data_IF_731383382967
#
_entry.id   IF_731383382967
#
_cell.length_a   1.000
_cell.length_b   1.000
_cell.length_c   1.000
_cell.angle_alpha   90.00
_cell.angle_beta   90.00
_cell.angle_gamma   90.00
#
_symmetry.space_group_name_H-M   'P 1'
#
loop_
_entity.id
_entity.type
_entity.pdbx_description
1 polymer ?
#
# COMPACT_ATOMS: atom_id res chain seq x y z
N UNK A 1 10.22 -7.05 -9.03
CA UNK A 1 9.75 -8.43 -9.08
C UNK A 1 8.57 -8.66 -9.46
N UNK A 2 8.26 -9.83 -9.21
CA UNK A 2 6.46 -10.47 -9.76
C UNK A 2 5.17 -9.58 -8.43
N UNK A 3 4.30 -9.54 -8.79
CA UNK A 3 2.53 -9.36 -8.27
C UNK A 3 2.91 -10.19 -6.74
N UNK A 4 3.31 -11.47 -6.65
CA UNK A 4 3.48 -12.50 -5.90
C UNK A 4 4.00 -12.19 -5.10
N UNK A 5 5.63 -11.40 -5.19
CA UNK A 5 6.89 -11.08 -4.37
C UNK A 5 6.04 -9.77 -3.51
N UNK A 6 5.83 -9.15 -4.31
CA UNK A 6 5.25 -7.48 -3.63
C UNK A 6 3.87 -8.30 -2.86
N UNK A 7 3.15 -9.15 -2.83
CA UNK A 7 1.59 -9.84 -2.19
C UNK A 7 2.84 -10.46 -0.44
N UNK A 8 3.96 -11.12 -0.89
CA UNK A 8 4.12 -11.91 0.37
C UNK A 8 5.11 -10.91 0.72
N UNK A 9 6.07 -9.98 0.49
CA UNK A 9 6.66 -8.72 1.17
C UNK A 9 5.22 -7.75 1.91
N UNK A 10 4.56 -7.68 1.55
CA UNK A 10 3.47 -7.11 1.82
C UNK A 10 2.92 -7.59 2.76
N UNK A 11 2.74 -8.51 2.79
CA UNK A 11 1.99 -9.81 4.17
C UNK A 11 3.04 -9.51 5.51
N UNK A 12 3.79 -10.15 4.76
CA UNK A 12 5.18 -9.82 5.84
C UNK A 12 5.24 -8.52 6.91
N UNK A 13 5.51 -7.78 6.13
CA UNK A 13 5.80 -6.28 6.75
C UNK A 13 4.71 -5.87 6.99
N UNK A 14 3.22 -6.31 7.16
CA UNK A 14 1.69 -5.86 7.55
C UNK A 14 1.75 -7.10 8.96
N UNK A 15 2.22 -8.06 8.74
CA UNK A 15 1.96 -8.99 10.08
C UNK A 15 2.81 -8.12 11.08
N UNK A 16 4.10 -7.72 10.69
CA UNK A 16 5.12 -7.17 11.75
C UNK A 16 3.60 -5.94 12.13
N UNK A 17 3.84 -5.07 11.40
CA UNK A 17 2.77 -3.34 11.43
C UNK A 17 1.37 -4.16 11.97
N UNK A 18 0.82 -5.39 12.27
CA UNK A 18 -0.46 -5.20 13.02
C UNK A 18 -0.07 -6.16 14.40
N UNK A 19 1.36 -6.92 14.44
CA UNK A 19 1.63 -7.26 15.80
C UNK A 19 1.98 -6.21 16.90
N UNK A 20 2.63 -5.00 15.76
CA UNK A 20 2.68 -3.82 17.29
C UNK A 20 1.37 -3.01 17.33
N UNK A 21 0.68 -3.31 16.63
CA UNK A 21 -1.04 -2.66 16.49
C UNK A 21 -2.17 -3.53 17.09
N UNK A 22 -1.88 -4.71 17.15
CA UNK A 22 -2.96 -5.43 17.98
C UNK A 22 -4.01 -6.37 17.57
N UNK A 23 -3.51 -6.67 15.63
CA UNK A 23 -3.88 -7.77 15.27
C UNK A 23 -2.56 -8.02 14.04
N UNK A 24 -2.44 -9.14 14.17
CA UNK A 24 -1.38 -9.84 13.15
C UNK A 24 -1.98 -9.97 12.00
N UNK A 25 -2.96 -10.68 11.57
CA UNK A 25 -4.22 -11.38 11.06
C UNK A 25 -4.37 -10.20 9.97
N UNK A 26 -4.96 -9.11 10.29
CA UNK A 26 -5.60 -8.18 9.84
C UNK A 26 -4.45 -7.15 9.19
N UNK A 27 -3.54 -7.04 9.92
CA UNK A 27 -2.32 -6.29 9.28
C UNK A 27 -1.75 -7.23 7.97
N UNK A 28 -1.82 -8.55 8.20
CA UNK A 28 -1.19 -9.55 7.08
C UNK A 28 -2.15 -9.17 5.80
N UNK A 29 -3.11 -9.21 5.92
CA UNK A 29 -4.02 -9.12 4.96
C UNK A 29 -4.21 -7.49 3.99
N UNK A 30 -3.86 -6.47 5.02
CA UNK A 30 -4.03 -5.03 4.75
C UNK A 30 -2.81 -5.34 3.94
N UNK A 31 -1.28 -5.50 4.76
CA UNK A 31 -0.41 -5.33 4.19
C UNK A 31 -0.08 -5.35 2.99
N UNK A 32 -0.35 -7.53 2.50
CA UNK A 32 -0.84 -8.23 1.64
C UNK A 32 -1.54 -7.06 -0.03
N UNK A 33 -2.13 -6.33 0.48
CA UNK A 33 -3.04 -6.08 -0.70
C UNK A 33 -2.26 -4.36 -0.70
N UNK A 34 -1.80 -3.78 0.14
CA UNK A 34 -0.94 -2.45 0.20
C UNK A 34 0.30 -2.31 -0.99
N UNK A 35 1.08 -4.00 -0.41
CA UNK A 35 2.13 -4.48 -1.64
C UNK A 35 2.11 -4.17 -2.83
N UNK A 36 0.50 -3.95 -3.53
CA UNK A 36 0.40 -3.84 -5.14
C UNK A 36 0.04 -2.45 -5.32
N UNK A 37 0.08 -1.68 -3.97
CA UNK A 37 -0.35 -0.18 -4.96
C UNK A 37 0.78 0.24 -5.56
N UNK A 38 1.98 0.43 -5.30
CA UNK A 38 2.86 1.30 -6.21
C UNK A 38 2.53 0.54 -7.46
N UNK A 39 2.41 -0.53 -8.13
CA UNK A 39 2.37 -0.84 -9.11
C UNK A 39 0.72 -0.26 -9.82
N UNK A 40 0.42 0.61 -9.32
CA UNK A 40 -0.87 0.82 -10.08
C UNK A 40 -0.87 1.53 -11.30
N UNK A 41 -0.13 2.05 -11.54
CA UNK A 41 1.04 2.66 -12.20
C UNK A 41 0.77 1.92 -13.97
N UNK A 42 1.28 0.80 -13.87
CA UNK A 42 1.78 -0.44 -14.47
C UNK A 42 0.76 -1.15 -14.56
N UNK A 43 0.04 -0.91 -16.08
CA UNK A 43 -1.56 -1.49 -17.21
C UNK A 43 -1.31 -2.87 -17.33
N UNK A 44 0.50 -3.29 -16.69
CA UNK A 44 0.51 -5.23 -16.90
C UNK A 44 0.59 -5.92 -15.43
N UNK A 45 0.48 -5.01 -14.65
CA UNK A 45 0.65 -4.94 -12.99
C UNK A 45 -1.18 -6.22 -12.55
N UNK A 46 -0.79 -6.74 -11.52
CA UNK A 46 -2.41 -7.40 -10.68
C UNK A 46 -3.04 -6.70 -10.79
N UNK A 47 -2.78 -5.17 -10.34
CA UNK A 47 -3.68 -3.85 -9.89
C UNK A 47 -4.42 -3.15 -11.33
N UNK A 48 -3.21 -2.81 -11.66
CA UNK A 48 -3.00 -2.03 -13.11
C UNK A 48 -3.76 -2.87 -14.51
N UNK A 49 -4.27 -4.04 -14.49
CA UNK A 49 -4.87 -4.70 -15.02
C UNK A 49 -6.57 -4.67 -14.83
N UNK A 50 -7.00 -4.49 -13.20
CA UNK A 50 -7.92 -4.15 -12.94
C UNK A 50 -8.67 -2.56 -13.67
N UNK A 51 -7.78 -2.12 -12.80
CA UNK A 51 -7.98 -0.53 -13.07
C UNK A 51 -7.03 0.05 -14.29
N UNK A 52 -7.28 -0.60 -15.92
CA UNK A 52 -6.28 -0.01 -16.54
C UNK A 52 -6.21 1.28 -17.38
N UNK A 53 -7.52 2.16 -17.31
CA UNK A 53 -8.11 3.45 -17.81
C UNK A 53 -7.14 4.64 -17.08
N UNK A 54 -7.12 3.83 -15.88
CA UNK A 54 -5.85 5.23 -14.05
C UNK A 54 -5.02 4.64 -14.45
N UNK A 55 -4.54 3.28 -14.49
CA UNK A 55 -2.94 2.97 -15.15
C UNK A 55 -2.16 3.44 -15.92
N UNK A 56 -3.40 3.42 -17.58
CA UNK A 56 -2.68 3.94 -18.83
C UNK A 56 -2.97 5.54 -17.98
N UNK A 57 -3.30 6.38 -17.68
CA UNK A 57 -3.06 7.42 -17.96
C UNK A 57 -1.95 7.95 -16.75
N UNK A 58 -1.54 7.31 -15.34
CA UNK A 58 -0.22 7.49 -14.82
C UNK A 58 0.68 7.17 -15.38
N UNK A 59 0.83 6.02 -15.85
CA UNK A 59 1.84 5.68 -16.90
C UNK A 59 2.40 6.33 -17.74
N UNK A 60 1.32 7.47 -18.97
CA UNK A 60 1.72 8.36 -20.02
C UNK A 60 1.95 10.05 -19.08
N UNK A 61 1.48 10.28 -18.09
CA UNK A 61 1.82 11.47 -17.44
C UNK A 61 2.56 11.41 -16.82
N UNK A 62 3.08 9.92 -16.14
CA UNK A 62 4.10 10.04 -15.28
C UNK A 62 4.95 8.88 -15.32
N UNK A 63 5.29 8.11 -15.89
CA UNK A 63 5.69 7.07 -16.64
C UNK A 63 6.02 6.12 -15.49
N UNK A 64 6.31 5.04 -15.85
CA UNK A 64 6.68 3.52 -15.36
C UNK A 64 7.54 3.89 -14.39
N UNK A 65 7.14 3.49 -12.59
CA UNK A 65 8.60 3.64 -11.67
C UNK A 65 8.77 4.80 -11.42
N UNK A 66 7.77 5.98 -11.21
CA UNK A 66 8.03 7.56 -11.02
C UNK A 66 7.22 8.06 -9.71
N UNK A 67 6.80 8.54 -10.02
CA UNK A 67 5.80 9.30 -8.35
C UNK A 67 5.53 7.51 -7.61
N UNK A 68 4.59 6.90 -7.86
CA UNK A 68 4.10 5.36 -7.01
C UNK A 68 4.85 4.95 -6.85
N UNK A 69 6.42 4.98 -7.18
CA UNK A 69 7.51 3.86 -6.84
C UNK A 69 8.42 4.79 -6.10
N UNK A 70 7.69 6.58 -5.05
CA UNK A 70 8.65 6.82 -4.18
C UNK A 70 8.13 7.01 -2.26
N UNK A 71 8.94 7.32 -1.93
CA UNK A 71 8.60 7.03 -0.16
C UNK A 71 7.80 8.22 -0.40
N UNK A 72 7.47 9.05 -1.18
CA UNK A 72 6.60 9.88 -0.35
C UNK A 72 5.12 9.68 -0.74
N UNK A 73 5.03 8.83 -1.76
CA UNK A 73 3.50 8.06 -2.40
C UNK A 73 3.13 7.26 -1.05
N UNK A 74 4.56 6.21 -0.82
CA UNK A 74 3.88 5.50 0.40
C UNK A 74 3.58 6.28 1.67
N UNK A 75 4.28 7.31 1.83
CA UNK A 75 3.74 7.90 3.28
C UNK A 75 2.40 8.54 2.83
N UNK A 76 2.09 9.20 1.32
CA UNK A 76 0.99 9.90 1.42
C UNK A 76 -0.17 8.51 1.44
N UNK A 77 -0.46 7.99 0.73
CA UNK A 77 -1.59 6.83 1.31
C UNK A 77 -1.52 6.24 2.33
N UNK A 78 -0.82 5.90 3.41
CA UNK A 78 -0.50 5.48 4.39
C UNK A 78 -1.24 6.44 5.12
N UNK A 79 -1.38 7.99 5.08
CA UNK A 79 -1.74 9.18 5.57
C UNK A 79 -3.07 9.16 5.10
N UNK A 80 -3.33 9.19 4.35
CA UNK A 80 -4.87 9.23 3.22
C UNK A 80 -5.54 7.91 4.19
N UNK A 81 -4.98 7.03 4.02
CA UNK A 81 -5.56 5.67 4.66
C UNK A 81 -6.07 6.08 6.34
N UNK A 82 -5.18 6.18 6.38
CA UNK A 82 -5.30 7.28 7.66
C UNK A 82 -6.43 7.75 8.17
N UNK A 83 -6.42 8.90 7.71
CA UNK A 83 -7.86 9.79 7.80
C UNK A 83 -8.55 9.25 7.85
N UNK A 84 -8.88 8.37 6.01
CA UNK A 84 -10.42 8.27 5.49
C UNK A 84 -11.02 7.10 6.98
N UNK A 85 -9.93 6.30 7.44
CA UNK A 85 -10.23 5.09 8.42
C UNK A 85 -10.78 5.77 9.66
N UNK A 86 -10.26 7.30 10.11
CA UNK A 86 -10.09 7.77 11.28
C UNK A 86 -12.05 8.49 10.75
N UNK A 87 -12.17 8.83 9.65
CA UNK A 87 -13.63 9.75 9.13
C UNK A 87 -14.90 8.63 9.81
N UNK A 88 -14.60 7.30 8.89
CA UNK A 88 -15.34 5.95 9.21
C UNK A 88 -15.66 5.75 10.58
N UNK A 89 -14.41 5.35 11.17
CA UNK A 89 -14.30 4.64 12.90
C UNK A 89 -15.41 6.11 13.31
N UNK A 90 -15.40 7.77 13.22
CA UNK A 90 -16.15 8.19 13.54
C UNK A 90 -17.58 8.67 13.25
N UNK A 91 -17.68 8.20 12.25
CA UNK A 91 -19.15 8.08 11.25
C UNK A 91 -19.67 6.81 12.12
N UNK A 92 -19.28 5.74 12.46
CA UNK A 92 -19.22 4.33 13.00
C UNK A 92 -19.51 4.52 14.90
N UNK A 93 -18.55 4.87 15.33
CA UNK A 93 -18.72 5.15 16.86
C UNK A 93 -20.53 5.44 17.56
N UNK A 94 -20.96 6.50 17.15
CA UNK A 94 -22.40 6.86 17.62
C UNK A 94 -23.46 5.77 17.14
N UNK A 95 -23.18 4.59 16.71
CA UNK A 95 -23.62 3.78 16.00
C UNK A 95 -23.83 2.06 16.96
N UNK A 96 -23.07 2.63 18.05
CA UNK A 96 -22.28 1.42 19.07
C UNK A 96 -21.42 0.26 17.95
N UNK A 97 -20.67 0.46 16.97
CA UNK A 97 -20.37 0.10 15.97
C UNK A 97 -18.73 0.33 16.08
N UNK A 98 -17.65 -0.25 16.32
CA UNK A 98 -16.62 -0.61 16.69
C UNK A 98 -15.62 -0.66 15.60
N UNK A 99 -15.25 0.12 14.88
CA UNK A 99 -14.29 -0.46 13.23
C UNK A 99 -12.64 -0.44 13.76
N UNK A 100 -12.04 -1.12 12.80
CA UNK A 100 -10.87 -1.24 13.05
C UNK A 100 -9.92 0.09 13.58
N UNK A 101 -8.63 -0.34 14.38
CA UNK A 101 -7.93 0.80 14.67
C UNK A 101 -6.91 1.48 13.63
N UNK A 102 -7.33 2.82 13.64
CA UNK A 102 -6.58 3.76 12.59
C UNK A 102 -4.97 3.37 12.47
N UNK A 103 -4.61 3.01 14.03
CA UNK A 103 -3.25 2.72 13.42
C UNK A 103 -2.94 1.38 12.99
N UNK A 104 -3.57 0.70 13.14
CA UNK A 104 -3.35 -0.75 12.78
C UNK A 104 -3.49 -0.75 10.90
N UNK A 105 -4.32 0.12 10.38
CA UNK A 105 -5.08 -0.21 8.99
C UNK A 105 -3.70 1.40 8.65
N UNK A 106 -3.39 2.53 9.37
CA UNK A 106 -2.36 3.05 8.48
C UNK A 106 -1.12 2.26 8.28
N UNK A 107 -0.11 1.52 9.60
CA UNK A 107 0.32 1.30 9.78
C UNK A 107 1.21 -0.03 8.84
N UNK A 108 -0.13 -0.93 8.78
CA UNK A 108 0.03 -2.31 7.60
C UNK A 108 0.37 -1.29 6.20
N UNK A 109 -0.95 -0.66 5.94
CA UNK A 109 -0.99 0.16 4.41
C UNK A 109 1.02 0.72 4.35
N UNK A 110 1.54 1.01 5.21
CA UNK A 110 2.20 2.38 4.70
C UNK A 110 3.18 0.88 5.03
N UNK A 111 3.61 0.20 5.68
CA UNK A 111 4.86 -1.28 5.99
C UNK A 111 4.43 -1.33 4.72
N UNK A 112 2.94 -2.39 4.19
CA UNK A 112 3.18 -3.10 2.88
C UNK A 112 3.43 -2.03 1.37
N UNK A 113 3.42 -1.13 1.51
CA UNK A 113 3.58 -0.10 0.28
C UNK A 113 5.32 0.35 0.26
N UNK A 114 5.76 0.75 1.40
CA UNK A 114 7.09 0.41 1.39
C UNK A 114 8.31 -0.92 1.30
N UNK A 115 7.43 -2.21 2.28
CA UNK A 115 8.06 -3.65 1.67
C UNK A 115 7.99 -3.49 -0.18
N UNK A 116 6.91 -3.06 -0.86
CA UNK A 116 7.10 -3.39 -2.59
C UNK A 116 8.70 -2.70 -2.92
N UNK A 117 9.08 -0.83 -2.38
CA UNK A 117 9.79 -0.14 -2.64
C UNK A 117 11.28 -1.13 -2.28
N UNK A 118 11.15 -1.64 -1.35
CA UNK A 118 12.69 -2.44 -0.99
C UNK A 118 12.76 -3.27 -1.84
N UNK A 119 11.65 -4.45 -1.70
CA UNK A 119 12.16 -5.42 -2.91
C UNK A 119 12.29 -4.53 -4.32
N UNK A 120 11.69 -3.84 -4.66
CA UNK A 120 12.19 -3.62 -6.19
C UNK A 120 13.67 -2.54 -6.36
N UNK A 121 13.80 -1.95 -4.92
CA UNK A 121 15.32 -1.58 -4.69
C UNK A 121 16.60 -2.34 -5.20
N UNK A 122 15.88 -3.91 -4.43
CA UNK A 122 17.13 -4.74 -5.13
C UNK A 122 16.93 -5.69 -5.65
N UNK A 123 16.03 -5.48 -7.23
CA UNK A 123 16.03 -6.00 -8.25
C UNK A 123 16.98 -5.11 -9.54
N UNK A 124 17.38 -5.45 -10.55
CA UNK A 124 18.59 -4.93 -11.16
C UNK A 124 18.52 -3.67 -11.83
N UNK A 125 16.96 -3.39 -12.13
CA UNK A 125 16.07 -2.07 -12.53
C UNK A 125 16.36 -1.16 -11.51
N UNK A 126 16.50 -1.24 -10.28
CA UNK A 126 16.06 -0.59 -9.39
C UNK A 126 14.88 0.60 -8.99
N UNK A 127 15.03 1.92 -8.03
CA UNK A 127 14.22 2.55 -8.49
C UNK A 127 14.77 3.76 -7.65
N UNK A 128 14.16 5.07 -8.45
CA UNK A 128 14.32 6.03 -7.58
C UNK A 128 13.64 6.99 -6.14
N UNK A 129 13.80 6.05 -5.28
CA UNK A 129 12.49 6.06 -3.81
C UNK A 129 12.63 7.93 -3.64
N UNK A 130 13.32 8.80 -4.15
CA UNK A 130 12.96 10.26 -3.35
C UNK A 130 12.88 11.33 -4.72
N UNK A 131 12.64 10.73 -6.10
CA UNK A 131 12.11 11.78 -7.04
C UNK A 131 11.87 12.78 -6.94
#
# INVERSE_FOLDING_TARGET
MTGTTHIAGGALAGAIAGHLTGDPVVGTVIGAIAGLFPDVDHPGSLVGRRLRPIAVLLEVMFGHRSITHTVWFCLGICLLVGILAGIVNGFLVPFGIQGLSVSLISMSVGAGALSHLALDALTRSGIRPFL
#
